data_IF_286413561796
#
_entry.id   IF_286413561796
#
_cell.length_a   1.000
_cell.length_b   1.000
_cell.length_c   1.000
_cell.angle_alpha   90.00
_cell.angle_beta   90.00
_cell.angle_gamma   90.00
#
_symmetry.space_group_name_H-M   'P 1'
#
loop_
_entity.id
_entity.type
_entity.pdbx_description
1 polymer ?
#
# COMPACT_ATOMS: atom_id res chain seq x y z
N UNK A 1 7.81 -2.26 -17.17
CA UNK A 1 6.74 -1.07 -16.93
C UNK A 1 5.61 -0.78 -18.08
N UNK A 2 4.63 -0.65 -17.41
CA UNK A 2 3.38 -0.19 -18.04
C UNK A 2 2.61 1.01 -18.07
N UNK A 3 2.20 1.82 -18.96
CA UNK A 3 1.82 3.47 -18.39
C UNK A 3 0.00 2.93 -18.38
N UNK A 4 -0.47 3.17 -17.16
CA UNK A 4 -1.88 3.59 -17.55
C UNK A 4 -2.45 4.80 -16.75
N UNK A 5 -3.31 5.34 -17.51
CA UNK A 5 -4.03 6.33 -17.77
C UNK A 5 -5.51 6.86 -16.37
N UNK A 6 -4.84 7.97 -15.52
CA UNK A 6 -6.17 8.21 -14.82
C UNK A 6 -7.42 7.93 -14.88
N UNK A 7 -8.21 8.49 -16.13
CA UNK A 7 -9.17 8.42 -16.25
C UNK A 7 -10.04 6.59 -16.39
N UNK A 8 -9.27 6.05 -16.77
CA UNK A 8 -9.71 4.56 -16.97
C UNK A 8 -9.83 3.86 -15.54
N UNK A 9 -9.79 5.14 -14.15
CA UNK A 9 -9.65 4.27 -13.09
C UNK A 9 -10.77 5.03 -12.21
N UNK A 10 -12.00 4.51 -11.53
CA UNK A 10 -12.94 4.86 -10.74
C UNK A 10 -12.53 5.59 -9.44
N UNK A 11 -12.39 7.09 -9.04
CA UNK A 11 -12.45 7.71 -8.00
C UNK A 11 -12.94 7.32 -6.78
N UNK A 12 -14.73 6.87 -6.74
CA UNK A 12 -15.17 5.66 -5.91
C UNK A 12 -14.54 4.72 -5.22
N UNK A 13 -13.68 3.87 -5.79
CA UNK A 13 -13.24 2.78 -4.89
C UNK A 13 -12.22 3.06 -4.46
N UNK A 14 -11.69 1.73 -3.60
CA UNK A 14 -10.62 1.88 -2.67
C UNK A 14 -9.22 2.15 -2.59
N UNK A 15 -9.28 2.21 -4.33
CA UNK A 15 -7.60 1.92 -5.08
C UNK A 15 -7.05 3.32 -4.61
N UNK A 16 -5.80 3.26 -4.16
CA UNK A 16 -5.03 4.24 -4.17
C UNK A 16 -3.79 4.64 -5.67
N UNK A 17 -3.69 5.48 -6.67
CA UNK A 17 -3.14 5.42 -7.13
C UNK A 17 -2.38 6.98 -7.53
N UNK A 18 -1.21 7.66 -7.73
CA UNK A 18 -0.80 8.56 -7.93
C UNK A 18 -1.70 9.79 -8.51
N UNK A 19 -1.34 10.77 -8.40
CA UNK A 19 -2.25 12.24 -8.70
C UNK A 19 -1.64 12.92 -9.52
N UNK A 20 -1.53 11.68 -11.29
CA UNK A 20 -0.95 12.24 -12.39
C UNK A 20 -1.82 11.86 -13.36
N UNK A 21 -2.38 12.28 -14.60
CA UNK A 21 -2.65 11.69 -15.38
C UNK A 21 -2.64 10.16 -16.29
N UNK A 22 -1.05 10.20 -16.33
CA UNK A 22 -0.69 9.14 -16.66
C UNK A 22 0.62 8.71 -15.76
N UNK A 23 0.53 7.38 -15.40
CA UNK A 23 1.54 7.00 -14.46
C UNK A 23 1.52 5.29 -14.68
N UNK A 24 2.94 4.95 -14.02
CA UNK A 24 3.67 3.66 -14.53
C UNK A 24 3.27 2.61 -13.28
N UNK A 25 2.88 1.48 -13.92
CA UNK A 25 3.16 0.31 -12.65
C UNK A 25 4.80 -0.33 -13.01
N UNK A 26 5.30 -0.40 -11.96
CA UNK A 26 7.15 -0.78 -11.94
C UNK A 26 6.60 -2.00 -11.01
N UNK A 27 6.57 -3.84 -11.69
CA UNK A 27 6.92 -4.67 -10.83
C UNK A 27 8.20 -5.33 -10.72
N UNK A 28 8.31 -5.38 -9.46
CA UNK A 28 9.54 -6.52 -9.55
C UNK A 28 9.43 -7.95 -8.97
N UNK A 29 9.32 -8.35 -10.16
CA UNK A 29 8.77 -9.75 -9.48
C UNK A 29 9.74 -10.56 -9.70
N UNK A 30 11.03 -10.23 -8.37
CA UNK A 30 11.84 -11.10 -8.44
C UNK A 30 11.65 -12.43 -7.78
N UNK A 31 12.38 -13.55 -7.76
CA UNK A 31 12.45 -15.14 -7.32
C UNK A 31 13.35 -15.46 -6.43
N UNK A 32 13.64 -15.87 -5.17
CA UNK A 32 14.35 -15.76 -4.17
C UNK A 32 14.77 -17.46 -4.27
N UNK A 33 15.66 -18.02 -5.04
CA UNK A 33 15.95 -19.50 -5.08
C UNK A 33 17.10 -20.15 -4.18
N UNK A 34 17.88 -19.07 -3.42
CA UNK A 34 19.09 -19.51 -2.72
C UNK A 34 18.53 -18.93 -1.52
N UNK A 35 19.11 -19.43 -0.37
CA UNK A 35 18.96 -19.52 0.88
C UNK A 35 19.77 -18.58 2.21
N UNK A 36 20.55 -18.13 1.09
CA UNK A 36 21.97 -17.03 1.44
C UNK A 36 22.39 -15.84 0.21
N UNK A 37 22.97 -15.58 0.67
CA UNK A 37 23.40 -14.31 -0.26
C UNK A 37 22.55 -14.01 -1.44
N UNK A 38 23.29 -14.23 -2.85
CA UNK A 38 22.69 -13.43 -3.54
C UNK A 38 21.18 -14.24 -4.81
N UNK A 39 20.44 -13.65 -4.88
CA UNK A 39 18.95 -14.44 -4.89
C UNK A 39 18.63 -14.74 -3.81
N UNK A 40 18.63 -14.69 -2.67
CA UNK A 40 18.17 -14.81 -0.94
C UNK A 40 16.63 -13.40 -0.66
N UNK A 41 16.25 -14.07 0.05
CA UNK A 41 15.21 -13.20 0.38
C UNK A 41 15.31 -11.96 0.94
N UNK A 42 16.88 -12.18 1.78
CA UNK A 42 17.15 -11.49 2.50
C UNK A 42 18.18 -10.05 1.68
N UNK A 43 18.52 -10.74 0.27
CA UNK A 43 18.80 -9.33 -0.79
C UNK A 43 18.02 -8.83 -1.07
N UNK A 44 17.02 -9.53 -1.62
CA UNK A 44 15.54 -9.43 -2.48
C UNK A 44 15.27 -8.09 -1.26
N UNK A 45 14.81 -8.68 -0.36
CA UNK A 45 14.17 -7.07 0.59
C UNK A 45 14.62 -6.31 0.77
N UNK A 46 16.43 -6.03 0.82
CA UNK A 46 17.64 -5.13 0.82
C UNK A 46 17.02 -4.07 -0.10
N UNK A 47 17.35 -4.89 -1.46
CA UNK A 47 17.38 -4.10 -2.65
C UNK A 47 15.66 -3.32 -2.88
N UNK A 48 14.56 -4.12 -2.22
CA UNK A 48 13.11 -3.38 -2.61
C UNK A 48 13.47 -2.16 -1.42
N UNK A 49 13.90 -2.52 -0.18
CA UNK A 49 14.24 -1.14 0.46
C UNK A 49 15.14 -0.14 -0.22
N UNK A 50 16.32 -0.43 -0.28
CA UNK A 50 16.80 0.60 -0.83
C UNK A 50 16.04 1.32 -2.26
N UNK A 51 15.11 1.08 -3.08
CA UNK A 51 14.44 1.29 -4.04
C UNK A 51 13.04 2.29 -3.00
N UNK A 52 12.93 1.92 -2.22
CA UNK A 52 11.62 2.69 -1.60
C UNK A 52 12.59 4.20 -0.85
N UNK A 53 13.26 3.83 -0.24
CA UNK A 53 14.02 4.76 0.01
C UNK A 53 14.42 5.95 -0.62
N UNK A 54 15.27 5.24 -1.89
CA UNK A 54 15.45 6.45 -2.75
C UNK A 54 14.12 7.47 -3.55
N UNK A 55 12.88 6.47 -3.49
CA UNK A 55 12.05 7.25 -3.90
C UNK A 55 11.45 8.17 -3.10
N UNK A 56 11.42 7.55 -1.95
CA UNK A 56 11.49 8.75 -0.50
C UNK A 56 12.13 10.01 -0.57
N UNK A 57 13.27 9.90 -0.33
CA UNK A 57 14.48 10.85 -0.75
C UNK A 57 14.66 11.75 -1.99
N UNK A 58 13.94 10.86 -3.22
CA UNK A 58 13.91 11.50 -4.13
C UNK A 58 12.55 12.71 -4.53
N UNK A 59 11.80 12.55 -3.32
CA UNK A 59 10.50 13.26 -3.56
C UNK A 59 9.54 12.38 -4.88
N UNK A 60 10.21 11.19 -4.82
CA UNK A 60 9.15 10.20 -6.34
C UNK A 60 7.83 10.22 -5.20
N UNK A 61 6.16 10.50 -5.80
CA UNK A 61 5.40 10.65 -5.38
C UNK A 61 4.86 8.99 -5.67
N UNK A 62 5.29 7.89 -5.72
CA UNK A 62 4.95 6.48 -5.75
C UNK A 62 4.07 5.98 -4.72
N UNK A 63 3.04 5.28 -4.83
CA UNK A 63 2.35 4.67 -4.01
C UNK A 63 2.45 2.64 -4.64
N UNK A 64 3.05 2.70 -3.12
CA UNK A 64 3.20 0.76 -3.67
C UNK A 64 1.60 -0.05 -3.57
N UNK A 65 1.65 -0.26 -4.48
CA UNK A 65 0.74 -1.53 -4.76
C UNK A 65 0.92 -2.54 -4.30
N UNK A 66 -0.08 -3.13 -3.11
CA UNK A 66 0.02 -4.60 -2.56
C UNK A 66 1.02 -4.29 -1.33
N UNK A 67 1.10 -2.85 -0.63
CA UNK A 67 1.83 -2.59 0.37
C UNK A 67 1.94 -3.42 1.60
N UNK A 68 3.32 -3.85 1.75
CA UNK A 68 3.49 -4.59 3.03
C UNK A 68 3.46 -3.35 4.40
N UNK A 69 2.96 -2.43 5.05
CA UNK A 69 2.63 -1.49 5.97
C UNK A 69 2.34 -2.84 6.77
N UNK A 70 2.72 -2.50 7.82
CA UNK A 70 2.75 -3.03 9.02
C UNK A 70 1.99 -2.19 10.56
N UNK A 71 2.01 -0.64 9.86
CA UNK A 71 1.40 0.09 10.83
C UNK A 71 0.00 0.80 10.76
N UNK A 72 -1.07 1.34 11.28
CA UNK A 72 -2.17 2.00 11.12
C UNK A 72 -1.33 3.77 10.34
N UNK A 73 -0.25 3.77 10.50
CA UNK A 73 0.32 5.65 10.47
C UNK A 73 0.54 5.36 9.35
N UNK A 74 1.08 4.48 8.47
CA UNK A 74 1.83 4.18 7.42
C UNK A 74 0.79 4.33 6.09
N UNK A 75 -0.42 3.12 6.70
CA UNK A 75 -1.89 3.09 6.43
C UNK A 75 -2.22 4.56 5.76
N UNK A 76 -2.51 5.20 6.80
CA UNK A 76 -2.77 6.84 7.36
C UNK A 76 -1.87 7.45 5.80
N UNK A 77 -1.09 7.27 5.98
CA UNK A 77 0.41 8.23 5.02
C UNK A 77 0.17 7.80 3.66
N UNK A 78 -0.33 5.98 3.56
CA UNK A 78 -0.38 5.59 2.31
C UNK A 78 -1.81 6.23 1.51
N UNK A 79 -2.91 6.10 2.04
CA UNK A 79 -4.49 6.40 1.95
C UNK A 79 -4.64 8.05 1.89
N UNK A 80 -3.55 9.27 2.26
CA UNK A 80 -3.54 10.74 2.56
C UNK A 80 -5.16 11.09 2.83
N UNK A 81 -5.48 11.80 2.01
CA UNK A 81 -6.77 12.49 1.84
C UNK A 81 -8.07 11.33 1.45
N UNK A 82 -8.06 10.13 1.32
CA UNK A 82 -9.02 9.21 1.33
C UNK A 82 -9.31 8.45 2.37
N UNK A 83 -8.06 8.27 3.51
CA UNK A 83 -8.17 7.79 4.74
C UNK A 83 -9.38 7.60 5.74
N UNK A 84 -9.99 9.07 5.64
CA UNK A 84 -11.27 9.29 6.35
C UNK A 84 -12.37 8.58 5.61
N UNK A 85 -12.49 8.51 4.38
CA UNK A 85 -13.65 7.94 3.82
C UNK A 85 -13.20 6.12 3.94
N UNK A 86 -12.13 5.69 3.67
CA UNK A 86 -11.68 4.34 3.99
C UNK A 86 -12.27 3.79 5.10
N UNK A 87 -12.02 4.87 6.45
CA UNK A 87 -12.48 4.41 7.48
C UNK A 87 -14.07 4.41 7.98
N UNK A 88 -14.23 5.48 7.40
CA UNK A 88 -16.20 5.72 7.40
C UNK A 88 -16.56 4.04 6.99
N UNK A 89 -15.61 3.54 5.92
CA UNK A 89 -16.62 2.33 4.71
C UNK A 89 -16.03 1.26 6.03
N UNK A 90 -14.71 0.73 6.92
CA UNK A 90 -14.72 -0.20 7.28
C UNK A 90 -15.35 -0.56 8.61
N UNK A 91 -15.99 1.30 9.08
CA UNK A 91 -16.84 1.10 10.77
C UNK A 91 -18.23 0.30 9.68
N UNK A 92 -18.70 1.13 8.96
CA UNK A 92 -19.81 1.11 8.27
C UNK A 92 -20.35 -0.55 7.35
N UNK A 93 -19.04 -0.85 6.98
CA UNK A 93 -18.98 -3.01 6.34
C UNK A 93 -18.30 -4.29 7.32
N UNK A 94 -17.46 -3.58 8.37
CA UNK A 94 -16.16 -4.46 9.40
C UNK A 94 -16.58 -3.60 10.80
N UNK A 95 -17.23 -3.14 11.53
CA UNK A 95 -17.05 -1.99 12.51
C UNK A 95 -16.26 -3.24 13.49
N UNK A 96 -16.16 -4.79 13.66
CA UNK A 96 -15.54 -4.62 14.61
C UNK A 96 -13.51 -5.40 14.46
N UNK A 97 -13.69 -5.04 13.21
CA UNK A 97 -12.52 -5.01 12.21
C UNK A 97 -11.79 -6.83 12.16
N UNK A 98 -13.25 -7.62 11.55
CA UNK A 98 -12.75 -9.17 11.83
C UNK A 98 -11.89 -9.37 10.16
N UNK A 99 -12.74 -8.70 9.47
CA UNK A 99 -12.03 -9.09 7.47
C UNK A 99 -10.57 -8.80 7.45
N UNK A 100 -10.17 -9.73 6.85
CA UNK A 100 -8.68 -9.23 5.63
C UNK A 100 -7.75 -9.06 7.05
N UNK A 101 -7.59 -9.64 8.34
CA UNK A 101 -6.35 -8.97 9.63
C UNK A 101 -5.08 -8.67 9.13
N UNK A 102 -4.63 -10.08 8.30
CA UNK A 102 -3.30 -10.12 7.34
C UNK A 102 -2.78 -8.89 6.67
N UNK A 103 -3.62 -7.74 6.31
CA UNK A 103 -3.33 -6.48 5.94
C UNK A 103 -2.93 -5.54 7.33
N UNK A 104 -3.27 -5.49 7.97
CA UNK A 104 -2.71 -5.02 9.29
C UNK A 104 -3.15 -3.49 9.67
N UNK A 105 -4.47 -3.03 8.85
CA UNK A 105 -4.99 -1.87 8.81
C UNK A 105 -5.53 -1.59 9.84
N UNK A 106 -5.87 -2.70 10.53
CA UNK A 106 -7.00 -2.26 11.75
C UNK A 106 -7.11 -3.16 12.57
N UNK A 107 -6.50 -3.07 14.03
CA UNK A 107 -6.60 -4.55 15.06
C UNK A 107 -7.68 -4.55 15.06
N UNK A 108 -8.24 -6.13 15.63
CA UNK A 108 -9.22 -6.25 15.93
C UNK A 108 -10.04 -5.32 16.68
N UNK A 109 -11.64 -5.18 16.39
CA UNK A 109 -12.04 -4.45 17.99
C UNK A 109 -11.50 -2.86 17.97
N UNK A 110 -10.73 -2.54 17.26
CA UNK A 110 -10.11 -1.15 17.15
C UNK A 110 -10.74 0.09 16.90
N UNK A 111 -11.82 0.04 16.15
CA UNK A 111 -12.75 0.90 16.05
C UNK A 111 -12.93 1.67 16.73
N UNK A 112 -13.72 3.17 17.12
CA UNK A 112 -14.12 3.55 18.12
C UNK A 112 -15.99 3.40 17.69
N UNK A 113 -16.51 2.83 18.62
CA UNK A 113 -18.00 2.95 18.98
C UNK A 113 -18.17 3.87 17.94
N UNK A 114 -19.64 4.29 17.23
CA UNK A 114 -19.81 5.14 16.84
C UNK A 114 -20.77 5.83 17.96
N UNK A 115 -20.67 7.17 18.19
CA UNK A 115 -21.86 7.72 19.36
C UNK A 115 -22.97 7.71 18.48
#
# INVERSE_FOLDING_TARGET
MVPYCFIQWDNRTSVVIPDEEIFYLVGFLSSASSLSGYGSIAHSMNLNKEIVEFCEEAGIGMIQYLAPYTTQQQWKAHFGARWETFERRKHRYDPLAILAPGQRIFPKASLPLPL
#
